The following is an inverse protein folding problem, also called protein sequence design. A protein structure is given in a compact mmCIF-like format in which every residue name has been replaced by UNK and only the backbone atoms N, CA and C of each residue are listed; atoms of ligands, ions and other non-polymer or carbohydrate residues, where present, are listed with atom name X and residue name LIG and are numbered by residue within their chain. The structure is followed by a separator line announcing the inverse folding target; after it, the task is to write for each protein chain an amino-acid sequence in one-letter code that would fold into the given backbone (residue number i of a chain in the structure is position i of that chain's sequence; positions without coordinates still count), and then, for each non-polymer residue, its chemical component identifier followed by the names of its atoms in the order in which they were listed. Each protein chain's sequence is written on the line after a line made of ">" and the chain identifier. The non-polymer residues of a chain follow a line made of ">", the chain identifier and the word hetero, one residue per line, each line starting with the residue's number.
data_IF_362632292023
#
_entry.id   IF_362632292023
#
_cell.length_a   1.000
_cell.length_b   1.000
_cell.length_c   1.000
_cell.angle_alpha   90.00
_cell.angle_beta   90.00
_cell.angle_gamma   90.00
#
_symmetry.space_group_name_H-M   'P 1'
#
loop_
_entity.id
_entity.type
_entity.pdbx_description
1 polymer ?
#
# COMPACT_ATOMS: atom_id res chain seq x y z
N UNK A 1 2.53 7.79 -19.65
CA UNK A 1 1.67 7.18 -18.35
C UNK A 1 0.85 6.09 -18.68
N UNK A 2 1.42 5.15 -17.57
CA UNK A 2 1.38 3.88 -17.55
C UNK A 2 1.02 3.58 -15.94
N UNK A 3 -0.50 3.27 -15.61
CA UNK A 3 -0.89 3.34 -14.52
C UNK A 3 -0.80 1.66 -13.64
N UNK A 4 -0.86 1.22 -12.76
CA UNK A 4 -1.16 -0.12 -12.37
C UNK A 4 -1.87 0.15 -10.64
N UNK A 5 -2.90 -0.63 -11.27
CA UNK A 5 -4.26 -1.11 -10.29
C UNK A 5 -4.35 -2.32 -9.67
N UNK A 6 -3.93 -2.41 -8.33
CA UNK A 6 -4.01 -3.56 -7.16
C UNK A 6 -5.46 -3.14 -6.16
N UNK A 7 -5.30 -4.61 -5.53
CA UNK A 7 -6.65 -3.89 -4.18
C UNK A 7 -6.47 -5.46 -3.40
N UNK A 8 -7.02 -5.73 -2.16
CA UNK A 8 -7.08 -6.79 -1.58
C UNK A 8 -5.46 -7.81 -1.27
N UNK A 9 -4.98 -6.64 -0.96
CA UNK A 9 -3.41 -7.68 -0.52
C UNK A 9 -3.57 -8.23 1.04
N UNK A 10 -4.24 -7.54 2.09
CA UNK A 10 -4.30 -8.41 2.58
C UNK A 10 -3.71 -8.93 3.93
N UNK A 11 -2.47 -7.84 3.86
CA UNK A 11 -1.10 -8.72 4.52
C UNK A 11 -1.29 -8.52 5.79
N UNK A 12 -1.05 -9.77 6.12
CA UNK A 12 -1.15 -10.61 7.98
C UNK A 12 -2.04 -11.70 7.37
N UNK A 13 -2.89 -12.11 6.36
CA UNK A 13 -3.87 -12.79 6.50
C UNK A 13 -3.34 -14.12 6.80
N UNK A 14 -4.35 -15.23 7.52
CA UNK A 14 -4.23 -16.82 7.68
C UNK A 14 -4.64 -17.44 6.41
N UNK A 15 -3.94 -18.44 6.09
CA UNK A 15 -5.11 -19.43 5.38
C UNK A 15 -5.39 -20.52 6.41
N UNK A 16 -6.55 -20.82 7.01
CA UNK A 16 -6.53 -21.54 7.99
C UNK A 16 -5.46 -21.45 9.25
N UNK A 17 -4.88 -22.24 9.96
CA UNK A 17 -3.44 -22.05 10.62
C UNK A 17 -2.36 -21.83 10.04
N UNK A 18 -1.94 -21.73 8.50
CA UNK A 18 -0.47 -21.12 8.16
C UNK A 18 -0.87 -19.82 7.68
N UNK A 19 0.35 -19.32 7.55
CA UNK A 19 0.76 -17.93 7.80
C UNK A 19 1.28 -17.79 6.54
N UNK A 20 1.20 -17.00 5.85
CA UNK A 20 1.24 -16.61 4.30
C UNK A 20 2.42 -15.26 4.04
N UNK A 21 3.11 -14.90 5.53
CA UNK A 21 4.19 -13.67 4.89
C UNK A 21 5.23 -13.86 4.12
N UNK A 22 5.85 -15.26 3.22
CA UNK A 22 6.48 -16.02 2.04
C UNK A 22 6.03 -15.10 1.06
N UNK A 23 4.01 -15.94 1.15
CA UNK A 23 3.93 -15.26 -0.41
C UNK A 23 3.52 -13.77 -0.54
N UNK A 24 3.43 -13.07 0.70
CA UNK A 24 3.10 -11.81 0.50
C UNK A 24 4.46 -10.95 0.14
N UNK A 25 5.60 -11.43 0.73
CA UNK A 25 7.07 -11.21 0.41
C UNK A 25 7.21 -11.16 -0.86
N UNK A 26 7.13 -12.11 -1.55
CA UNK A 26 7.26 -12.62 -2.71
C UNK A 26 6.64 -11.87 -3.94
N UNK A 27 5.07 -11.91 -3.49
CA UNK A 27 3.82 -10.61 -4.42
C UNK A 27 4.88 -9.56 -4.07
N UNK A 28 5.29 -8.82 -2.99
CA UNK A 28 5.18 -7.46 -2.89
C UNK A 28 6.99 -7.30 -3.73
N UNK A 29 7.89 -8.17 -3.49
CA UNK A 29 9.05 -8.17 -4.51
C UNK A 29 8.72 -8.38 -5.81
N UNK A 30 8.35 -9.18 -6.46
CA UNK A 30 7.39 -8.93 -7.64
C UNK A 30 6.75 -7.84 -8.45
N UNK A 31 5.66 -7.21 -7.99
CA UNK A 31 5.38 -6.10 -7.59
C UNK A 31 6.48 -4.90 -7.98
N UNK A 32 7.06 -5.05 -6.87
CA UNK A 32 8.19 -3.67 -7.12
C UNK A 32 9.05 -3.95 -8.56
N UNK A 33 9.35 -5.13 -8.87
CA UNK A 33 10.19 -6.05 -10.12
C UNK A 33 9.17 -4.98 -11.20
N UNK A 34 7.99 -5.86 -11.14
CA UNK A 34 6.78 -5.38 -12.42
C UNK A 34 6.98 -3.76 -13.16
N UNK A 35 6.68 -3.20 -11.82
CA UNK A 35 6.95 -1.36 -11.61
C UNK A 35 7.95 -1.20 -12.61
N UNK A 36 9.35 -1.53 -12.28
CA UNK A 36 10.19 -0.89 -12.62
C UNK A 36 10.51 -1.72 -13.88
N UNK A 37 10.16 -2.87 -14.47
CA UNK A 37 10.33 -3.05 -15.76
C UNK A 37 9.46 -2.76 -16.95
N UNK A 38 8.09 -2.58 -16.30
CA UNK A 38 7.09 -1.94 -17.28
C UNK A 38 7.18 -0.14 -17.04
N UNK A 39 8.07 -0.17 -16.82
CA UNK A 39 8.18 1.63 -16.20
C UNK A 39 7.15 2.16 -15.49
N UNK A 40 6.07 1.79 -14.28
CA UNK A 40 4.73 1.87 -14.25
C UNK A 40 5.08 3.56 -13.54
N UNK A 41 4.52 4.22 -13.83
CA UNK A 41 4.38 6.28 -13.40
C UNK A 41 3.33 6.00 -12.27
N UNK A 42 2.51 5.21 -12.39
CA UNK A 42 1.46 5.48 -10.87
C UNK A 42 1.18 3.97 -10.52
N UNK A 43 0.94 3.64 -8.61
CA UNK A 43 0.71 3.00 -8.82
C UNK A 43 -1.11 3.31 -7.47
N UNK A 44 -1.96 2.69 -7.89
CA UNK A 44 -3.12 2.76 -7.15
C UNK A 44 -3.40 1.26 -6.32
N UNK A 45 -3.67 1.44 -4.53
CA UNK A 45 -3.96 0.21 -4.22
C UNK A 45 -5.39 0.41 -3.84
N UNK A 46 -6.65 0.17 -4.19
CA UNK A 46 -7.60 0.43 -3.83
C UNK A 46 -8.09 -0.72 -3.03
N UNK A 47 -7.49 -0.36 -1.54
CA UNK A 47 -8.11 -0.85 -0.52
C UNK A 47 -7.81 -2.09 -0.19
N UNK A 48 -8.13 -2.61 1.48
CA UNK A 48 -7.84 -3.40 1.87
C UNK A 48 -6.19 -4.22 1.93
N UNK A 49 -5.64 -3.02 2.46
CA UNK A 49 -3.81 -3.28 2.44
C UNK A 49 -3.36 -4.15 3.45
N UNK A 50 -4.30 -4.65 4.94
CA UNK A 50 -4.08 -5.06 6.07
C UNK A 50 -5.44 -6.13 5.81
N UNK A 51 -5.13 -7.09 6.51
CA UNK A 51 -6.03 -8.38 7.01
C UNK A 51 -7.50 -7.88 8.19
N UNK A 52 -6.38 -7.28 8.81
CA UNK A 52 -6.86 -6.29 10.22
C UNK A 52 -6.56 -4.88 10.60
N UNK A 53 -7.62 -4.21 11.14
CA UNK A 53 -7.55 -3.21 11.81
C UNK A 53 -6.11 -2.75 12.93
N UNK A 54 -6.07 -3.97 13.46
CA UNK A 54 -4.78 -4.06 14.03
C UNK A 54 -3.47 -4.84 13.70
N UNK A 55 -2.94 -4.69 12.30
CA UNK A 55 -1.94 -5.42 11.41
C UNK A 55 -0.80 -6.03 12.45
N UNK A 56 -0.57 -7.39 12.50
CA UNK A 56 0.70 -7.44 12.97
C UNK A 56 1.79 -6.58 12.92
N UNK A 57 2.84 -6.97 13.63
CA UNK A 57 4.21 -6.14 13.51
C UNK A 57 5.13 -6.52 12.04
N UNK A 58 4.91 -8.41 11.68
CA UNK A 58 5.27 -8.44 10.33
C UNK A 58 4.24 -8.47 9.04
N UNK A 59 3.40 -7.87 9.19
CA UNK A 59 2.50 -7.31 8.05
C UNK A 59 2.63 -5.98 7.48
N UNK A 60 3.42 -4.85 9.06
CA UNK A 60 3.16 -3.71 9.09
C UNK A 60 5.08 -3.47 8.36
N UNK A 61 5.71 -4.57 8.85
CA UNK A 61 6.92 -4.88 8.37
C UNK A 61 7.39 -5.02 6.79
N UNK A 62 6.25 -5.52 6.09
CA UNK A 62 5.95 -6.16 4.97
C UNK A 62 5.65 -4.38 3.66
N UNK A 63 4.61 -4.17 4.64
CA UNK A 63 4.43 -2.85 3.73
C UNK A 63 5.32 -1.58 3.89
N UNK A 64 6.29 -1.47 5.34
CA UNK A 64 7.23 -0.39 5.04
C UNK A 64 8.24 -1.03 4.27
N UNK A 65 8.59 -2.06 4.54
CA UNK A 65 9.72 -2.40 3.51
C UNK A 65 9.24 -1.71 2.06
N UNK A 66 8.02 -2.59 1.51
CA UNK A 66 7.32 -2.37 -0.22
C UNK A 66 7.69 -0.64 -0.51
N UNK A 67 7.19 -0.04 0.33
CA UNK A 67 7.03 0.89 0.20
C UNK A 67 8.43 2.11 0.20
N UNK A 68 9.35 1.32 0.71
CA UNK A 68 10.93 1.96 0.77
C UNK A 68 11.06 1.81 -0.63
N UNK A 69 11.08 0.27 -1.27
CA UNK A 69 11.82 0.05 -2.45
C UNK A 69 10.78 0.48 -3.63
N UNK A 70 9.38 0.98 -3.28
CA UNK A 70 8.29 1.56 -4.44
C UNK A 70 9.24 3.48 -4.58
N UNK A 71 9.61 3.87 -3.40
CA UNK A 71 10.36 5.35 -3.36
C UNK A 71 11.65 5.23 -3.89
N UNK A 72 12.34 4.30 -4.56
CA UNK A 72 13.60 4.08 -4.61
C UNK A 72 13.30 3.54 -6.22
N UNK A 73 11.82 3.54 -6.86
CA UNK A 73 11.56 2.98 -8.07
C UNK A 73 11.06 4.14 -9.16
N UNK A 74 10.43 4.18 -10.37
CA UNK A 74 10.15 5.15 -11.38
C UNK A 74 9.01 5.51 -10.97
N UNK A 75 7.94 5.11 -10.04
CA UNK A 75 7.06 5.14 -9.69
C UNK A 75 6.76 6.52 -9.09
N UNK A 76 6.49 7.35 -10.03
CA UNK A 76 6.22 9.13 -9.34
C UNK A 76 5.00 9.17 -8.29
N UNK A 77 4.05 8.58 -8.53
CA UNK A 77 2.90 8.53 -6.81
C UNK A 77 2.19 7.49 -7.06
N UNK A 78 2.37 7.12 -5.62
CA UNK A 78 1.67 6.13 -5.10
C UNK A 78 0.40 6.43 -4.50
N UNK A 79 -0.78 6.19 -4.86
CA UNK A 79 -2.19 6.45 -4.40
C UNK A 79 -2.61 5.07 -3.49
N UNK A 80 -3.01 5.06 -2.03
CA UNK A 80 -3.46 3.79 -1.10
C UNK A 80 -4.52 4.47 -0.53
N UNK A 81 -5.60 3.53 -0.48
CA UNK A 81 -6.67 4.31 -0.12
C UNK A 81 -7.54 2.55 0.57
N UNK A 82 -7.28 2.96 2.12
CA UNK A 82 -8.34 2.05 3.02
C UNK A 82 -9.37 1.48 2.45
N UNK A 83 -9.41 0.05 2.57
CA UNK A 83 -10.48 -0.81 2.52
C UNK A 83 -11.49 -1.21 4.01
N UNK A 84 -12.45 -1.39 3.94
CA UNK A 84 -13.00 -2.02 5.08
C UNK A 84 -12.44 -2.76 6.07
N UNK A 85 -11.32 -3.36 5.71
CA UNK A 85 -10.38 -4.21 7.20
C UNK A 85 -9.49 -3.18 7.61
N UNK A 86 -9.39 -2.09 6.87
CA UNK A 86 -8.17 -1.35 7.25
C UNK A 86 -8.51 -0.39 8.55
N UNK A 87 -7.96 -0.17 9.25
CA UNK A 87 -7.50 1.02 9.82
C UNK A 87 -7.46 2.60 9.55
N UNK A 88 -8.36 3.09 9.30
CA UNK A 88 -8.05 4.86 9.00
C UNK A 88 -7.23 5.63 9.68
N UNK A 89 -7.13 4.94 10.80
CA UNK A 89 -6.08 6.10 11.92
C UNK A 89 -4.51 5.22 11.65
N UNK A 90 -4.84 3.88 11.60
CA UNK A 90 -3.31 3.92 11.32
C UNK A 90 -2.93 3.80 10.24
N UNK A 91 -3.78 3.97 8.94
CA UNK A 91 -2.82 4.43 7.75
C UNK A 91 -2.75 5.74 7.39
N UNK A 92 -3.20 6.73 7.87
CA UNK A 92 -3.75 8.25 8.11
C UNK A 92 -1.91 8.63 8.81
N UNK A 93 -2.05 7.71 9.84
CA UNK A 93 -0.78 7.77 11.25
C UNK A 93 0.48 8.58 10.09
N UNK A 94 1.32 7.83 9.49
CA UNK A 94 2.14 8.03 8.53
C UNK A 94 1.72 8.57 7.03
N UNK A 95 0.87 9.33 7.17
CA UNK A 95 0.46 10.03 5.88
C UNK A 95 1.44 11.73 4.96
N UNK A 96 1.81 12.35 6.10
CA UNK A 96 2.35 13.46 5.68
C UNK A 96 4.11 13.03 5.64
N UNK A 97 4.42 11.79 6.48
CA UNK A 97 5.87 11.29 5.92
C UNK A 97 5.93 10.93 4.79
N UNK A 98 4.64 9.85 3.96
CA UNK A 98 4.63 9.18 3.31
C UNK A 98 4.43 10.44 1.80
N UNK A 99 3.73 11.31 1.98
CA UNK A 99 3.69 12.38 1.29
C UNK A 99 4.82 12.88 0.19
N UNK A 100 5.92 12.68 1.41
CA UNK A 100 7.63 13.12 1.55
C UNK A 100 7.97 12.52 0.46
N UNK A 101 7.24 10.74 -0.41
CA UNK A 101 7.78 10.21 -1.01
C UNK A 101 6.84 10.37 -2.13
N UNK A 102 6.25 10.87 -2.36
CA UNK A 102 4.66 10.91 -3.55
C UNK A 102 4.34 9.70 -3.25
N UNK A 103 4.41 9.45 -1.92
CA UNK A 103 3.52 8.41 -1.30
C UNK A 103 2.04 8.94 -0.70
N UNK A 104 0.68 8.64 -1.12
CA UNK A 104 -0.51 9.60 -1.24
C UNK A 104 -1.30 8.26 -0.35
N UNK A 105 -2.07 8.87 1.18
CA UNK A 105 -2.63 7.81 2.02
C UNK A 105 -3.74 8.32 1.78
N UNK A 106 -4.94 7.88 1.95
CA UNK A 106 -6.30 8.59 2.29
C UNK A 106 -7.14 7.07 3.10
N UNK A 107 -6.71 7.26 4.68
CA UNK A 107 -7.16 6.42 5.56
C UNK A 107 -8.95 6.27 5.97
N UNK A 108 -9.18 7.91 5.73
CA UNK A 108 -10.37 8.53 5.78
C UNK A 108 -11.09 9.58 4.94
N UNK A 109 -12.59 8.91 4.40
CA UNK A 109 -12.86 9.80 3.64
C UNK A 109 -12.60 11.62 4.30
N UNK A 110 -12.30 12.45 3.12
CA UNK A 110 -12.07 13.95 3.89
C UNK A 110 -13.38 14.36 3.70
N UNK A 111 -13.71 15.78 4.34
CA UNK A 111 -14.75 16.58 4.27
C UNK A 111 -14.75 17.42 3.24
N UNK A 112 -13.87 17.76 2.48
CA UNK A 112 -13.74 18.25 1.28
C UNK A 112 -13.04 17.38 -0.19
N UNK A 113 -13.41 16.71 -0.90
CA UNK A 113 -12.82 16.27 -2.04
C UNK A 113 -11.57 16.66 -2.98
N UNK A 114 -11.96 17.94 -2.83
CA UNK A 114 -10.92 18.80 -3.73
C UNK A 114 -9.62 18.62 -2.90
N UNK A 115 -9.59 18.33 -1.25
CA UNK A 115 -8.29 18.53 -0.66
C UNK A 115 -7.26 17.21 -1.22
N UNK A 116 -8.15 15.94 -1.61
CA UNK A 116 -6.95 14.83 -1.97
C UNK A 116 -7.23 14.84 -3.41
N UNK A 117 -6.80 15.65 -4.15
CA UNK A 117 -6.52 16.22 -5.55
C UNK A 117 -4.89 16.46 -5.98
N UNK A 118 -4.67 15.59 -6.86
CA UNK A 118 -3.10 15.69 -6.35
C UNK A 118 -2.55 16.55 -7.68
#
# INVERSE_FOLDING_TARGET
>A
MKILHTSDWHLGRALFTRRRYEEFAAFLDWLLRLIQDEAIEVLVVAGDVFDTTTPGTRAQQLYYRFLRGLAASPCRHAVIVAGNHDSPSFLDAPKELLRAFNVHVVGSACSNPADEVL
#
